data_IF_268978377084
#
_entry.id   IF_268978377084
#
_cell.length_a   1.000
_cell.length_b   1.000
_cell.length_c   1.000
_cell.angle_alpha   90.00
_cell.angle_beta   90.00
_cell.angle_gamma   90.00
#
_symmetry.space_group_name_H-M   'P 1'
#
loop_
_entity.id
_entity.type
_entity.pdbx_description
1 polymer ?
#
# COMPACT_ATOMS: atom_id res chain seq x y z
N UNK A 1 -1.93 25.02 4.37
CA UNK A 1 -0.95 24.83 5.28
C UNK A 1 0.18 25.11 4.48
N UNK A 2 1.21 25.49 4.22
CA UNK A 2 2.50 25.77 3.15
C UNK A 2 3.39 25.42 3.90
N UNK A 3 4.16 24.24 3.00
CA UNK A 3 5.01 23.22 3.58
C UNK A 3 6.36 24.02 2.55
N UNK A 4 7.22 23.80 3.03
CA UNK A 4 8.85 24.13 2.94
C UNK A 4 8.76 23.36 1.40
N UNK A 5 9.11 24.04 0.32
CA UNK A 5 9.11 23.24 -1.13
C UNK A 5 10.62 23.13 -1.62
N UNK A 6 11.22 23.92 -0.38
CA UNK A 6 12.94 23.38 -0.45
C UNK A 6 12.99 22.19 0.42
N UNK A 7 12.79 21.99 0.85
CA UNK A 7 12.92 20.07 1.89
C UNK A 7 11.75 19.31 1.32
N UNK A 8 10.46 19.46 1.00
CA UNK A 8 9.21 18.54 0.49
C UNK A 8 9.20 19.30 -1.03
N UNK A 9 8.93 17.74 -1.33
CA UNK A 9 8.31 17.80 -2.53
C UNK A 9 6.75 17.28 -2.36
N UNK A 10 6.04 17.72 -2.79
CA UNK A 10 4.59 17.95 -2.28
C UNK A 10 4.11 16.89 -3.51
N UNK A 11 3.44 15.91 -2.67
CA UNK A 11 2.56 15.01 -3.38
C UNK A 11 1.08 14.83 -3.43
N UNK A 12 0.36 15.06 -4.47
CA UNK A 12 -1.42 15.45 -4.64
C UNK A 12 -1.62 14.41 -5.59
N UNK A 13 -3.15 14.31 -5.95
CA UNK A 13 -3.79 13.33 -7.06
C UNK A 13 -3.50 13.08 -8.54
N UNK A 14 -2.46 14.56 -8.68
CA UNK A 14 -1.79 14.21 -10.07
C UNK A 14 -0.47 13.61 -10.65
N UNK A 15 -0.12 13.35 -9.02
CA UNK A 15 0.76 12.26 -9.35
C UNK A 15 0.61 10.79 -9.96
N UNK A 16 1.23 10.36 -11.07
CA UNK A 16 0.81 9.52 -11.50
C UNK A 16 0.32 7.73 -10.62
N UNK A 17 1.20 7.75 -9.81
CA UNK A 17 1.03 6.87 -9.11
C UNK A 17 -0.71 7.00 -7.89
N UNK A 18 -0.94 8.03 -7.30
CA UNK A 18 -2.03 8.58 -6.75
C UNK A 18 -3.29 8.56 -7.71
N UNK A 19 -2.88 8.88 -8.88
CA UNK A 19 -3.91 8.41 -10.19
C UNK A 19 -4.47 7.18 -10.12
N UNK A 20 -3.42 6.55 -10.25
CA UNK A 20 -3.49 5.15 -10.50
C UNK A 20 -4.59 4.27 -9.61
N UNK A 21 -3.85 5.07 -8.35
CA UNK A 21 -4.75 4.41 -7.04
C UNK A 21 -6.41 5.04 -7.09
N UNK A 22 -6.49 5.74 -7.60
CA UNK A 22 -8.11 6.55 -7.80
C UNK A 22 -8.35 5.58 -8.94
N UNK A 23 -8.00 5.12 -10.34
CA UNK A 23 -8.60 4.83 -11.42
C UNK A 23 -8.60 3.12 -11.29
N UNK A 24 -7.69 2.83 -10.75
CA UNK A 24 -7.73 1.34 -11.29
C UNK A 24 -8.49 0.55 -10.11
N UNK A 25 -9.60 -0.53 -11.02
CA UNK A 25 -10.80 -0.65 -10.35
C UNK A 25 -10.14 -1.64 -9.54
N UNK A 26 -8.93 -2.37 -9.32
CA UNK A 26 -8.41 -3.78 -8.13
C UNK A 26 -7.89 -3.22 -6.87
N UNK A 27 -8.07 -2.22 -7.46
CA UNK A 27 -7.60 -1.35 -6.34
C UNK A 27 -8.19 -0.95 -4.93
N UNK A 28 -9.86 -1.43 -5.77
CA UNK A 28 -11.06 -0.98 -4.70
C UNK A 28 -11.18 -2.28 -3.59
N UNK A 29 -10.41 -3.62 -3.56
CA UNK A 29 -9.73 -4.35 -2.72
C UNK A 29 -9.32 -4.01 -1.76
N UNK A 30 -8.15 -3.47 -1.90
CA UNK A 30 -7.50 -2.72 -0.89
C UNK A 30 -8.06 -1.68 -0.47
N UNK A 31 -8.65 -0.66 -0.87
CA UNK A 31 -9.62 0.18 -0.14
C UNK A 31 -10.58 -0.44 1.02
N UNK A 32 -11.70 -1.40 0.47
CA UNK A 32 -12.94 -1.87 1.12
C UNK A 32 -12.50 -3.27 2.09
N UNK A 33 -11.78 -4.07 1.54
CA UNK A 33 -11.42 -5.59 1.87
C UNK A 33 -10.33 -4.97 3.03
N UNK A 34 -9.26 -4.63 2.27
CA UNK A 34 -8.19 -4.65 3.82
C UNK A 34 -8.24 -3.47 4.21
N UNK A 35 -8.30 -2.52 3.98
CA UNK A 35 -8.78 -1.03 4.60
C UNK A 35 -7.57 -0.47 4.61
N UNK A 36 -6.86 -0.64 3.31
CA UNK A 36 -5.45 0.00 3.07
C UNK A 36 -6.00 1.50 2.45
N UNK A 37 -5.00 2.52 2.99
CA UNK A 37 -5.69 3.96 2.06
C UNK A 37 -4.31 4.67 2.14
N UNK A 38 -4.49 5.79 0.99
CA UNK A 38 -3.08 6.35 0.95
C UNK A 38 -3.86 8.28 0.98
N UNK A 39 -3.15 8.82 1.60
CA UNK A 39 -3.58 10.09 2.08
C UNK A 39 -3.50 11.07 1.23
N UNK A 40 -4.31 11.89 1.27
CA UNK A 40 -4.23 12.90 0.25
C UNK A 40 -3.43 13.64 -0.41
N UNK A 41 -2.22 14.23 0.68
CA UNK A 41 -1.38 14.68 0.88
C UNK A 41 0.55 13.70 1.39
N UNK A 42 1.02 13.28 0.52
CA UNK A 42 2.30 13.42 1.18
C UNK A 42 3.57 13.86 0.81
N UNK A 43 3.90 14.20 1.93
CA UNK A 43 5.47 14.72 1.72
C UNK A 43 6.69 13.88 1.08
N UNK A 44 7.25 14.01 -0.09
CA UNK A 44 8.62 13.82 -0.26
C UNK A 44 9.86 14.42 0.30
N UNK A 45 10.90 13.95 1.50
CA UNK A 45 11.59 14.79 1.79
C UNK A 45 13.10 14.84 0.48
N UNK A 46 13.64 15.72 0.13
CA UNK A 46 14.42 16.05 -1.09
C UNK A 46 15.76 15.40 -0.52
N UNK A 47 15.73 14.33 -0.15
CA UNK A 47 17.24 13.71 0.12
C UNK A 47 17.08 12.24 -0.78
N UNK A 48 18.37 12.08 -1.43
CA UNK A 48 18.77 11.15 -2.60
C UNK A 48 19.06 10.23 -1.72
N UNK A 49 20.26 10.39 -0.40
CA UNK A 49 20.59 8.63 0.51
C UNK A 49 19.53 8.14 1.00
N UNK A 50 18.26 8.42 1.27
CA UNK A 50 17.39 8.20 1.85
C UNK A 50 16.24 7.13 1.16
N UNK A 51 16.14 6.30 1.61
CA UNK A 51 14.86 5.17 0.63
C UNK A 51 13.88 6.17 0.46
N UNK A 52 12.79 5.78 -0.20
CA UNK A 52 11.81 6.26 -0.59
C UNK A 52 10.74 6.22 0.58
N UNK A 53 10.56 5.02 1.07
CA UNK A 53 9.95 4.66 2.50
C UNK A 53 10.45 5.97 3.64
N UNK A 54 11.59 5.97 4.08
CA UNK A 54 12.07 7.22 4.60
C UNK A 54 11.97 8.37 4.70
N UNK A 55 12.22 8.62 3.16
CA UNK A 55 11.56 10.16 2.89
C UNK A 55 10.42 10.47 2.58
N UNK A 56 9.51 9.73 3.08
CA UNK A 56 7.88 10.11 2.70
C UNK A 56 7.36 10.17 3.80
N UNK A 57 6.45 11.27 4.34
CA UNK A 57 5.98 11.63 5.59
C UNK A 57 3.95 11.79 4.93
N UNK A 58 3.81 12.10 5.74
CA UNK A 58 2.00 12.47 5.78
C UNK A 58 1.54 14.16 6.78
N UNK A 59 1.53 14.52 5.78
CA UNK A 59 0.98 15.85 6.87
C UNK A 59 -0.52 15.79 7.59
N UNK A 60 -0.65 16.17 9.12
CA UNK A 60 -2.40 16.12 9.30
C UNK A 60 -2.49 17.25 9.09
N UNK A 61 -3.75 17.81 8.42
CA UNK A 61 -4.09 18.33 8.15
C UNK A 61 -5.35 19.59 9.51
N UNK A 62 -4.94 18.76 10.33
CA UNK A 62 -5.98 19.41 11.62
C UNK A 62 -4.89 19.60 12.69
N UNK A 63 -3.58 19.30 13.04
CA UNK A 63 -3.35 19.78 13.61
C UNK A 63 -1.58 19.91 13.45
N UNK A 64 -1.04 20.08 12.10
CA UNK A 64 0.25 20.33 11.52
C UNK A 64 1.08 18.95 11.74
N UNK A 65 0.78 18.49 12.57
CA UNK A 65 2.26 17.25 12.65
C UNK A 65 2.13 16.53 11.42
N UNK A 66 3.22 16.44 11.41
CA UNK A 66 4.04 15.82 10.32
C UNK A 66 4.52 14.12 10.85
N UNK A 67 4.13 13.36 10.03
CA UNK A 67 3.85 11.91 11.17
C UNK A 67 4.93 11.30 9.54
N UNK A 68 5.92 10.46 10.22
CA UNK A 68 6.79 9.06 9.10
C UNK A 68 5.44 8.50 8.53
N UNK A 69 5.64 8.18 7.23
CA UNK A 69 4.92 7.17 6.25
C UNK A 69 5.55 5.98 6.71
N UNK A 70 6.13 6.07 7.87
CA UNK A 70 6.53 4.06 8.26
C UNK A 70 5.15 3.70 9.10
N UNK A 71 4.67 4.69 10.08
CA UNK A 71 3.32 4.66 10.38
C UNK A 71 2.62 3.76 10.20
N UNK A 72 2.43 3.94 8.41
CA UNK A 72 1.40 3.08 7.54
C UNK A 72 2.13 1.92 7.01
N UNK A 73 3.12 1.53 7.19
CA UNK A 73 3.89 0.33 6.42
C UNK A 73 3.24 -1.17 7.01
N UNK A 74 3.67 -1.87 5.94
CA UNK A 74 3.02 -3.38 6.22
C UNK A 74 3.11 -3.92 7.48
N UNK A 75 4.46 -3.42 8.01
CA UNK A 75 5.03 -4.12 9.74
C UNK A 75 4.05 -2.93 10.62
N UNK A 76 3.75 -2.07 10.17
CA UNK A 76 2.77 -1.67 11.09
C UNK A 76 1.46 -1.27 10.95
N UNK A 77 0.95 0.02 10.43
CA UNK A 77 -0.67 0.21 10.45
C UNK A 77 -0.92 -0.10 8.77
N UNK A 78 -0.21 -0.65 8.09
CA UNK A 78 -1.30 -0.26 6.49
C UNK A 78 -2.15 -0.87 6.23
N UNK A 79 -2.96 -1.36 7.23
CA UNK A 79 -4.14 -2.05 7.02
C UNK A 79 -5.37 -1.55 7.80
N UNK A 80 -6.47 -2.17 7.34
CA UNK A 80 -7.37 -1.66 9.26
C UNK A 80 -8.12 -0.43 9.13
N UNK A 81 -7.49 0.68 7.65
CA UNK A 81 -7.65 2.06 7.81
C UNK A 81 -8.75 2.61 7.36
N UNK A 82 -10.54 1.85 7.17
CA UNK A 82 -11.47 2.10 6.28
C UNK A 82 -11.67 3.56 6.17
N UNK A 83 -11.97 4.17 7.49
CA UNK A 83 -12.38 5.05 7.92
C UNK A 83 -11.04 6.66 7.26
N UNK A 84 -10.18 6.45 6.95
CA UNK A 84 -8.89 7.04 6.82
C UNK A 84 -7.79 6.55 7.55
N UNK A 85 -6.70 7.46 7.50
CA UNK A 85 -5.67 7.41 8.43
C UNK A 85 -5.54 7.86 9.69
N UNK A 86 -5.52 7.59 11.20
CA UNK A 86 -5.27 8.08 12.45
C UNK A 86 -4.44 8.78 12.92
N UNK A 87 -4.69 10.20 13.27
CA UNK A 87 -3.50 10.83 13.96
C UNK A 87 -3.40 10.61 15.50
N UNK A 88 -2.39 9.83 15.63
CA UNK A 88 -1.73 9.95 16.99
C UNK A 88 -1.99 11.12 17.76
N UNK A 89 -1.48 12.69 17.52
CA UNK A 89 -1.11 13.61 18.01
C UNK A 89 -2.37 14.22 18.34
N UNK A 90 -3.69 14.47 17.47
CA UNK A 90 -4.81 14.86 17.77
C UNK A 90 -5.73 14.10 17.86
N UNK A 91 -5.77 12.68 17.51
CA UNK A 91 -7.26 12.09 17.60
C UNK A 91 -7.73 11.89 16.51
N UNK A 92 -7.48 12.78 15.54
CA UNK A 92 -8.39 13.07 14.20
C UNK A 92 -8.26 11.61 12.83
N UNK A 93 -9.16 12.08 12.06
CA UNK A 93 -9.07 11.17 10.76
C UNK A 93 -8.13 12.61 10.01
N UNK A 94 -7.31 11.84 9.20
CA UNK A 94 -6.08 12.23 7.78
C UNK A 94 -7.16 11.84 6.88
N UNK A 95 -7.67 12.62 6.14
CA UNK A 95 -8.01 12.93 4.64
C UNK A 95 -7.27 12.14 3.82
N UNK A 96 -7.93 10.75 3.21
CA UNK A 96 -7.32 10.06 2.52
C UNK A 96 -8.02 10.46 0.92
N UNK A 97 -7.73 9.62 -0.68
CA UNK A 97 -7.49 9.46 -1.65
C UNK A 97 -8.44 8.31 -1.58
N UNK A 98 -9.81 8.62 -2.20
CA UNK A 98 -10.78 7.09 -2.61
C UNK A 98 -10.87 6.76 -4.07
N UNK A 99 -10.58 5.66 -3.83
CA UNK A 99 -11.11 5.00 -5.38
C UNK A 99 -11.99 5.14 -5.75
N UNK A 100 -12.20 5.33 -7.28
CA UNK A 100 -13.61 5.39 -7.72
C UNK A 100 -14.42 3.95 -8.06
N UNK A 101 -13.98 3.43 -7.97
CA UNK A 101 -14.51 1.53 -7.89
C UNK A 101 -15.20 1.53 -6.62
N UNK A 102 -14.18 2.04 -5.73
CA UNK A 102 -14.83 2.10 -3.78
C UNK A 102 -16.00 2.59 -3.80
N UNK A 103 -15.62 3.96 -4.48
CA UNK A 103 -17.01 4.97 -4.14
C UNK A 103 -18.45 4.82 -4.94
N UNK A 104 -18.19 4.43 -6.15
CA UNK A 104 -19.63 3.35 -6.24
C UNK A 104 -20.09 2.39 -5.87
N UNK A 105 -19.50 1.48 -5.45
CA UNK A 105 -19.70 0.39 -4.31
C UNK A 105 -20.00 0.59 -3.15
N UNK A 106 -19.58 1.64 -2.68
CA UNK A 106 -19.97 2.30 -1.33
C UNK A 106 -21.51 3.26 -1.27
N UNK A 107 -21.55 3.75 -2.35
CA UNK A 107 -22.78 4.41 -3.19
C UNK A 107 -24.03 3.22 -3.29
N UNK A 108 -23.99 2.45 -4.04
CA UNK A 108 -24.60 1.55 -4.14
C UNK A 108 -25.20 0.57 -3.45
N UNK A 109 -24.00 -0.08 -2.73
CA UNK A 109 -24.45 -0.84 -1.18
C UNK A 109 -24.82 0.04 0.21
N UNK A 110 -24.68 1.40 -0.16
CA UNK A 110 -24.99 2.43 0.95
C UNK A 110 -26.46 1.96 1.96
N UNK A 111 -27.31 1.64 0.92
CA UNK A 111 -28.74 1.50 1.60
C UNK A 111 -28.79 0.56 2.86
N UNK A 112 -28.02 -0.38 2.60
CA UNK A 112 -27.89 -2.23 3.35
C UNK A 112 -26.70 -1.51 4.64
N UNK A 113 -26.16 -0.62 4.71
CA UNK A 113 -25.54 -0.45 5.80
C UNK A 113 -25.33 1.09 6.65
N UNK A 114 -26.32 1.70 5.70
CA UNK A 114 -26.47 3.07 6.39
C UNK A 114 -26.79 3.77 7.93
N UNK A 115 -27.37 2.77 8.64
CA UNK A 115 -27.89 2.78 10.29
C UNK A 115 -26.57 2.54 11.16
N UNK A 116 -25.74 1.55 10.30
CA UNK A 116 -24.53 1.36 11.02
C UNK A 116 -23.45 1.98 10.87
N UNK A 117 -22.95 2.58 9.74
CA UNK A 117 -21.97 3.78 9.73
C UNK A 117 -21.48 4.21 10.48
N UNK A 118 -22.41 5.02 11.24
CA UNK A 118 -21.61 5.75 12.09
C UNK A 118 -21.45 5.49 13.67
N UNK A 119 -21.91 4.18 14.10
CA UNK A 119 -21.66 3.52 15.03
C UNK A 119 -20.20 2.55 15.07
N UNK A 120 -20.04 2.10 13.31
CA UNK A 120 -18.95 1.32 13.37
C UNK A 120 -17.64 2.51 13.03
N UNK A 121 -17.86 3.70 12.71
CA UNK A 121 -16.59 4.80 12.39
C UNK A 121 -16.10 4.98 14.01
N UNK A 122 -17.12 5.19 14.85
CA UNK A 122 -16.77 5.59 16.13
C UNK A 122 -16.17 4.54 16.99
N UNK A 123 -16.82 2.90 16.81
CA UNK A 123 -15.52 1.43 17.48
C UNK A 123 -14.42 2.02 16.72
N UNK A 124 -14.19 1.90 15.83
CA UNK A 124 -13.48 1.85 14.34
C UNK A 124 -12.15 3.33 15.15
N UNK A 125 -12.66 4.61 15.22
CA UNK A 125 -11.87 5.33 16.21
C UNK A 125 -10.97 5.16 17.82
N UNK A 126 -12.27 4.96 18.42
CA UNK A 126 -11.55 4.23 19.69
C UNK A 126 -10.67 3.13 19.74
N UNK A 127 -11.09 2.01 19.06
CA UNK A 127 -9.68 1.23 18.98
C UNK A 127 -8.06 1.94 18.30
N UNK A 128 -8.26 3.12 17.69
CA UNK A 128 -7.32 3.07 17.08
C UNK A 128 -6.15 3.58 18.22
N UNK A 129 -6.36 4.38 19.00
CA UNK A 129 -4.87 4.87 19.71
C UNK A 129 -4.11 3.66 19.99
N UNK A 130 -4.78 2.60 20.40
CA UNK A 130 -3.71 1.24 20.82
C UNK A 130 -3.34 0.66 19.66
N UNK A 131 -3.59 1.00 19.06
CA UNK A 131 -2.71 0.24 17.37
C UNK A 131 -1.59 1.31 17.18
N UNK A 132 -1.19 2.10 17.65
CA UNK A 132 -0.29 3.16 17.58
C UNK A 132 0.76 3.61 18.36
N UNK A 133 0.49 2.54 19.21
CA UNK A 133 1.37 2.78 20.94
C UNK A 133 2.99 2.20 20.31
N UNK A 134 3.11 0.85 19.99
CA UNK A 134 4.69 0.21 19.65
C UNK A 134 4.69 0.00 18.21
N UNK A 135 4.75 1.85 17.61
CA UNK A 135 5.13 1.05 16.32
C UNK A 135 6.93 1.13 16.20
N UNK A 136 7.35 0.47 15.24
CA UNK A 136 8.76 0.56 14.87
C UNK A 136 8.89 1.31 13.61
N UNK A 137 9.18 2.58 14.11
CA UNK A 137 9.93 3.82 12.99
C UNK A 137 10.93 3.84 12.57
N UNK A 138 11.47 3.03 12.77
CA UNK A 138 13.36 2.29 11.98
C UNK A 138 13.66 1.97 11.08
N UNK A 139 14.52 2.27 10.46
CA UNK A 139 14.43 2.30 8.91
C UNK A 139 14.72 0.56 8.90
N UNK A 140 14.15 -0.16 8.19
CA UNK A 140 13.82 -1.96 7.77
C UNK A 140 13.66 -1.96 6.39
N UNK A 141 15.42 -3.38 6.93
CA UNK A 141 15.87 -3.64 5.30
C UNK A 141 14.73 -4.16 4.13
N UNK A 142 14.69 -3.26 2.83
CA UNK A 142 13.86 -3.32 1.78
C UNK A 142 13.68 -4.97 1.79
N UNK A 143 12.56 -5.66 1.56
CA UNK A 143 12.05 -6.81 1.76
C UNK A 143 12.85 -7.84 0.24
N UNK A 144 13.68 -7.22 -0.41
CA UNK A 144 14.14 -7.60 -1.71
C UNK A 144 15.59 -7.18 -1.68
N UNK A 145 15.67 -6.76 -0.51
CA UNK A 145 17.67 -6.83 -0.02
C UNK A 145 18.09 -7.89 -0.32
N UNK A 146 19.63 -8.07 -0.53
CA UNK A 146 20.25 -9.95 -0.62
C UNK A 146 19.91 -10.62 -1.58
N UNK A 147 19.05 -11.56 -0.35
CA UNK A 147 18.65 -12.99 -1.32
C UNK A 147 16.76 -12.74 -1.24
N UNK A 148 16.27 -12.01 -0.56
CA UNK A 148 14.96 -11.51 -0.05
C UNK A 148 13.91 -11.35 -1.85
N UNK A 149 14.55 -10.87 -2.80
CA UNK A 149 13.76 -10.76 -4.29
C UNK A 149 13.91 -12.22 -4.57
N UNK A 150 14.56 -12.69 -4.86
CA UNK A 150 14.11 -14.04 -4.91
C UNK A 150 13.09 -15.39 -4.57
N UNK A 151 12.97 -14.92 -3.32
CA UNK A 151 11.53 -15.32 -2.03
C UNK A 151 10.76 -14.84 -2.15
N UNK A 152 10.62 -13.31 -2.37
CA UNK A 152 9.48 -12.35 -2.92
C UNK A 152 9.08 -12.55 -4.04
N UNK A 153 10.40 -12.76 -5.31
CA UNK A 153 9.37 -12.84 -6.66
C UNK A 153 9.09 -14.43 -6.97
N UNK A 154 9.11 -15.53 -6.19
CA UNK A 154 8.96 -16.71 -6.25
C UNK A 154 7.65 -16.74 -5.32
N UNK A 155 7.22 -16.35 -4.42
CA UNK A 155 5.93 -16.15 -3.75
C UNK A 155 4.91 -15.52 -4.47
N UNK A 156 5.82 -14.48 -5.58
CA UNK A 156 4.83 -13.53 -6.06
C UNK A 156 4.45 -14.69 -7.50
N UNK A 157 5.00 -15.27 -8.17
CA UNK A 157 5.04 -16.02 -8.97
C UNK A 157 4.26 -17.22 -8.74
N UNK A 158 4.36 -17.93 -7.60
CA UNK A 158 3.27 -19.17 -7.31
C UNK A 158 1.94 -18.55 -7.11
N UNK A 159 1.82 -17.68 -6.66
CA UNK A 159 0.78 -16.97 -6.63
C UNK A 159 -0.08 -16.55 -7.88
N UNK A 160 0.70 -16.31 -8.68
CA UNK A 160 0.22 -15.66 -10.03
C UNK A 160 0.06 -16.95 -11.06
N UNK A 161 0.88 -18.23 -11.04
CA UNK A 161 0.83 -19.44 -11.24
C UNK A 161 -0.46 -19.72 -10.56
N UNK A 162 -1.30 -19.68 -9.52
CA UNK A 162 -2.42 -20.50 -8.66
C UNK A 162 -3.53 -19.64 -9.63
N UNK A 163 -3.31 -18.24 -9.35
CA UNK A 163 -4.62 -17.43 -10.28
C UNK A 163 -4.85 -17.94 -11.50
N UNK A 164 -3.70 -17.71 -12.36
CA UNK A 164 -3.90 -18.04 -13.94
C UNK A 164 -3.96 -19.20 -14.47
N UNK A 165 -3.62 -20.52 -13.67
CA UNK A 165 -3.81 -21.97 -13.91
C UNK A 165 -5.09 -22.57 -13.27
N UNK A 166 -5.39 -22.26 -12.37
CA UNK A 166 -6.24 -22.67 -12.12
C UNK A 166 -7.40 -21.74 -11.14
N UNK A 167 -7.12 -20.33 -10.83
CA UNK A 167 -8.53 -20.23 -10.84
C UNK A 167 -9.55 -19.01 -11.38
N UNK A 168 -8.34 -18.86 -12.88
CA UNK A 168 -9.01 -18.02 -13.76
C UNK A 168 -10.02 -19.11 -14.25
N UNK A 169 -9.15 -20.31 -14.89
CA UNK A 169 -9.57 -21.28 -15.97
C UNK A 169 -11.39 -21.78 -14.79
N UNK A 170 -11.65 -21.90 -13.81
CA UNK A 170 -12.62 -22.35 -13.34
C UNK A 170 -14.00 -21.23 -13.05
N UNK A 171 -13.18 -20.31 -13.19
CA UNK A 171 -14.27 -19.07 -13.41
C UNK A 171 -14.67 -18.68 -15.08
N UNK A 172 -13.67 -19.23 -16.03
CA UNK A 172 -14.29 -18.88 -17.29
C UNK A 172 -15.20 -20.21 -17.33
N UNK A 173 -15.07 -21.13 -17.06
CA UNK A 173 -15.46 -22.79 -17.00
C UNK A 173 -14.41 -23.28 -18.79
N UNK A 174 -13.34 -22.86 -18.43
CA UNK A 174 -11.81 -23.47 -19.26
C UNK A 174 -11.89 -24.57 -18.57
N UNK A 175 -11.80 -25.63 -18.67
CA UNK A 175 -11.09 -26.88 -18.06
C UNK A 175 -9.66 -26.95 -17.84
N UNK A 176 -9.33 -27.28 -16.35
CA UNK A 176 -8.01 -27.32 -15.98
C UNK A 176 -7.16 -28.22 -16.47
N UNK A 177 -6.24 -27.70 -17.28
CA UNK A 177 -5.77 -28.91 -18.39
C UNK A 177 -4.16 -29.02 -17.57
N UNK A 178 -3.66 -30.41 -17.50
CA UNK A 178 -2.26 -31.05 -16.83
C UNK A 178 -1.39 -30.20 -17.60
N UNK A 179 -1.22 -29.91 -19.18
CA UNK A 179 -0.23 -29.29 -20.07
C UNK A 179 0.14 -27.71 -19.62
N UNK A 180 -1.09 -26.83 -19.69
CA UNK A 180 -1.13 -25.60 -18.92
C UNK A 180 -0.65 -25.12 -17.19
N UNK A 181 -1.20 -26.54 -16.62
CA UNK A 181 -0.25 -26.50 -15.41
C UNK A 181 1.01 -26.96 -15.32
N UNK A 182 1.48 -27.70 -15.67
CA UNK A 182 2.95 -28.31 -16.07
C UNK A 182 3.62 -26.55 -16.68
N UNK A 183 3.05 -26.47 -17.76
CA UNK A 183 3.60 -25.34 -18.47
C UNK A 183 3.71 -23.78 -17.94
N UNK A 184 3.14 -23.97 -17.18
CA UNK A 184 2.83 -22.63 -15.99
C UNK A 184 3.79 -22.37 -14.78
N UNK A 185 4.22 -23.49 -14.35
CA UNK A 185 5.51 -23.64 -13.37
C UNK A 185 6.34 -22.96 -14.07
N UNK A 186 7.40 -23.45 -14.81
CA UNK A 186 8.94 -22.64 -15.32
C UNK A 186 8.19 -21.20 -15.38
N UNK A 187 7.25 -20.73 -16.33
CA UNK A 187 6.61 -19.79 -16.97
C UNK A 187 6.34 -18.56 -15.77
N UNK A 188 5.75 -19.07 -15.01
CA UNK A 188 5.73 -17.99 -13.46
C UNK A 188 6.77 -18.24 -12.56
N UNK A 189 7.96 -19.10 -12.84
CA UNK A 189 8.83 -18.86 -12.34
C UNK A 189 10.15 -17.96 -12.15
N UNK A 190 10.08 -17.62 -13.98
CA UNK A 190 10.85 -17.11 -14.15
C UNK A 190 10.40 -15.74 -14.49
N UNK A 191 9.07 -15.57 -14.61
CA UNK A 191 8.57 -14.21 -14.80
C UNK A 191 8.79 -13.62 -12.74
N UNK A 192 8.31 -14.35 -12.30
CA UNK A 192 8.45 -14.28 -10.83
C UNK A 192 9.85 -13.62 -10.12
N UNK A 193 10.71 -14.15 -10.46
CA UNK A 193 12.29 -13.86 -11.15
C UNK A 193 12.72 -12.53 -11.39
N UNK A 194 12.10 -12.27 -12.67
CA UNK A 194 12.08 -11.12 -12.87
C UNK A 194 11.30 -10.23 -12.56
N UNK A 195 10.28 -10.40 -11.90
CA UNK A 195 9.42 -9.27 -11.09
C UNK A 195 10.40 -8.89 -9.75
N UNK A 196 10.89 -10.11 -9.20
CA UNK A 196 11.42 -9.93 -7.80
C UNK A 196 12.73 -9.49 -8.18
N UNK A 197 13.67 -9.42 -9.01
CA UNK A 197 14.75 -8.38 -9.46
C UNK A 197 14.33 -6.99 -9.90
N UNK A 198 13.83 -6.97 -10.84
CA UNK A 198 12.87 -5.25 -11.17
C UNK A 198 12.31 -4.92 -9.44
N UNK A 199 11.93 -5.12 -8.95
CA UNK A 199 11.43 -4.91 -7.79
C UNK A 199 12.90 -4.22 -6.65
N UNK A 200 14.05 -4.90 -6.86
CA UNK A 200 14.92 -5.65 -5.97
C UNK A 200 15.62 -3.53 -6.57
N UNK A 201 16.33 -3.47 -8.07
CA UNK A 201 16.28 -2.37 -8.88
C UNK A 201 15.83 -0.99 -7.94
N UNK A 202 14.49 -0.80 -8.21
CA UNK A 202 13.62 -0.06 -8.07
C UNK A 202 13.50 0.08 -6.23
N UNK A 203 13.45 -0.85 -5.54
CA UNK A 203 13.24 -0.68 -3.81
C UNK A 203 14.90 -0.47 -3.11
N UNK A 204 15.80 -1.10 -4.03
CA UNK A 204 16.86 -1.18 -3.45
C UNK A 204 18.07 0.10 -3.69
N UNK A 205 17.72 1.43 -4.27
CA UNK A 205 18.37 2.52 -4.57
C UNK A 205 18.62 3.15 -3.38
N UNK A 206 18.17 3.28 -1.93
CA UNK A 206 18.32 3.69 -1.05
C UNK A 206 19.52 3.30 -0.39
N UNK A 207 20.19 2.35 -0.80
CA UNK A 207 21.57 1.72 0.22
C UNK A 207 22.54 2.03 -0.42
N UNK A 208 22.74 2.23 -1.21
CA UNK A 208 23.92 1.83 -2.02
C UNK A 208 24.88 2.70 -1.86
N UNK A 209 24.64 3.73 -1.62
CA UNK A 209 25.36 5.31 -1.36
C UNK A 209 25.94 5.81 0.17
N UNK A 210 25.84 4.27 1.47
CA UNK A 210 25.67 4.30 2.57
C UNK A 210 26.90 3.25 3.05
N UNK A 211 26.98 2.66 2.22
CA UNK A 211 28.18 1.41 2.65
C UNK A 211 29.62 1.41 1.95
N UNK A 212 29.96 3.26 1.54
CA UNK A 212 31.32 3.35 1.00
C UNK A 212 31.78 4.43 2.35
N UNK A 213 31.70 3.76 3.10
CA UNK A 213 32.46 4.61 4.36
C UNK A 213 32.95 3.65 5.57
#
# INVERSE_FOLDING_TARGET
MEYDQSKYKVRTWKNPMMLHWIVNPGLAFNELVLGQRVPKIMLIERNDSKSLQEKTFVPCPHCGTIHSGQKWSVENNAFKNWFGLYCDACGKIIPCLRNITSWVLMTLTYPLWFWLKDSRKSRWLERQPVRYKNLNLTNQPSPYEGRGWIRQGLYWGLLMWIMMAVIFPLIDGSGITVKNLLIGIPVWAVGGLGFGYTMKLIMGKGRASSQSI
#
